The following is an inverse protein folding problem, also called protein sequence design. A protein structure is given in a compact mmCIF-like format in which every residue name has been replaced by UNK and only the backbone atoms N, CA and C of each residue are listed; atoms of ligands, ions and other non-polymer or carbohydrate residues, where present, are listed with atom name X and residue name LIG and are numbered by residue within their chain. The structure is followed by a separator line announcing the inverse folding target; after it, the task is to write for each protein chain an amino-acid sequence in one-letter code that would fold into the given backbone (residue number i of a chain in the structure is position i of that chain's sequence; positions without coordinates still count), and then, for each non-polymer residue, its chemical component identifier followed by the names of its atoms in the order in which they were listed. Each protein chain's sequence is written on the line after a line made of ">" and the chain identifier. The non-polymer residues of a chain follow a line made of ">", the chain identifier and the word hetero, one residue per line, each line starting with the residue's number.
data_IF_564073940704
#
_entry.id   IF_564073940704
#
_cell.length_a   1.000
_cell.length_b   1.000
_cell.length_c   1.000
_cell.angle_alpha   90.00
_cell.angle_beta   90.00
_cell.angle_gamma   90.00
#
_symmetry.space_group_name_H-M   'P 1'
#
loop_
_entity.id
_entity.type
_entity.pdbx_description
1 polymer ?
#
# COMPACT_ATOMS: atom_id res chain seq x y z
N UNK A 1 18.18 -19.65 -19.07
CA UNK A 1 17.53 -18.30 -18.77
C UNK A 1 16.26 -18.61 -18.01
N UNK A 2 16.02 -17.10 -17.52
CA UNK A 2 14.94 -16.78 -16.71
C UNK A 2 13.74 -16.60 -17.10
N UNK A 3 12.81 -17.01 -17.59
CA UNK A 3 11.84 -16.76 -18.28
C UNK A 3 10.53 -15.47 -17.25
N UNK A 4 11.36 -14.33 -17.96
CA UNK A 4 10.08 -13.82 -16.98
C UNK A 4 8.70 -13.51 -18.07
N UNK A 5 7.50 -13.30 -17.27
CA UNK A 5 6.24 -13.19 -17.27
C UNK A 5 5.65 -12.25 -17.10
N UNK A 6 6.55 -11.02 -16.38
CA UNK A 6 5.44 -10.24 -16.23
C UNK A 6 6.03 -9.31 -15.08
N UNK A 7 5.06 -8.12 -14.81
CA UNK A 7 4.81 -7.42 -13.17
C UNK A 7 3.91 -8.23 -12.71
N UNK A 8 4.17 -8.63 -11.13
CA UNK A 8 2.77 -9.15 -10.14
C UNK A 8 1.97 -7.58 -10.09
N UNK A 9 3.06 -6.93 -9.41
CA UNK A 9 2.32 -5.90 -8.78
C UNK A 9 3.06 -4.54 -8.36
N UNK A 10 2.28 -3.53 -7.87
CA UNK A 10 3.31 -2.06 -7.52
C UNK A 10 2.58 -1.76 -6.59
N UNK A 11 3.88 -1.85 -5.31
CA UNK A 11 3.62 -1.35 -4.54
C UNK A 11 3.68 -0.01 -3.82
N UNK A 12 2.59 0.61 -3.20
CA UNK A 12 2.65 2.02 -2.81
C UNK A 12 2.08 2.26 -1.58
N UNK A 13 2.50 3.56 -1.04
CA UNK A 13 2.18 4.06 0.52
C UNK A 13 1.32 4.85 0.12
N UNK A 14 -0.06 4.98 1.03
CA UNK A 14 -1.13 6.02 1.23
C UNK A 14 -1.21 6.45 2.31
N UNK A 15 -1.85 7.57 2.09
CA UNK A 15 -2.06 8.30 3.89
C UNK A 15 -3.34 7.17 4.34
N UNK A 16 -4.42 7.31 3.50
CA UNK A 16 -5.40 6.17 4.34
C UNK A 16 -5.53 5.24 2.96
N UNK A 17 -5.80 4.10 3.33
CA UNK A 17 -6.65 2.80 2.27
C UNK A 17 -7.32 2.73 1.91
N UNK A 18 -8.35 3.10 2.33
CA UNK A 18 -10.15 3.20 1.94
C UNK A 18 -10.37 4.51 1.26
N UNK A 19 -9.84 5.67 2.04
CA UNK A 19 -9.66 6.62 0.56
C UNK A 19 -9.11 6.36 -0.83
N UNK A 20 -7.85 5.62 -0.87
CA UNK A 20 -7.20 5.33 -2.04
C UNK A 20 -8.15 4.36 -2.48
N UNK A 21 -8.36 3.47 -2.13
CA UNK A 21 -9.73 2.24 -2.53
C UNK A 21 -10.77 2.99 -3.45
N UNK A 22 -11.03 3.69 -2.91
CA UNK A 22 -12.49 4.39 -3.17
C UNK A 22 -12.37 5.10 -4.38
N UNK A 23 -11.08 5.73 -4.37
CA UNK A 23 -10.58 6.62 -5.83
C UNK A 23 -10.18 5.64 -6.38
N UNK A 24 -9.15 4.37 -6.31
CA UNK A 24 -8.86 3.64 -7.29
C UNK A 24 -10.44 2.88 -7.93
N UNK A 25 -11.44 2.41 -6.97
CA UNK A 25 -12.35 2.14 -7.40
C UNK A 25 -12.99 2.86 -8.58
N UNK A 26 -13.24 4.26 -8.55
CA UNK A 26 -14.23 4.77 -9.27
C UNK A 26 -13.81 5.54 -9.93
N UNK A 27 -12.35 5.58 -10.12
CA UNK A 27 -11.48 6.32 -11.33
C UNK A 27 -11.02 5.58 -12.35
N UNK A 28 -10.62 4.24 -11.97
CA UNK A 28 -9.98 3.19 -12.64
C UNK A 28 -10.87 1.98 -12.93
N UNK A 29 -11.93 1.72 -12.11
CA UNK A 29 -12.30 0.41 -12.15
C UNK A 29 -12.30 -0.90 -11.18
N UNK A 30 -11.29 -0.22 -10.21
CA UNK A 30 -10.13 -1.18 -9.33
C UNK A 30 -11.41 -2.18 -8.37
N UNK A 31 -11.09 -3.31 -8.77
CA UNK A 31 -11.64 -3.93 -7.74
C UNK A 31 -10.71 -4.66 -6.56
N UNK A 32 -11.33 -4.78 -5.48
CA UNK A 32 -10.75 -5.22 -4.29
C UNK A 32 -10.16 -6.81 -4.50
N UNK A 33 -8.96 -7.10 -4.26
CA UNK A 33 -8.31 -9.07 -3.89
C UNK A 33 -8.67 -9.20 -2.74
N UNK A 34 -7.18 -8.67 -1.59
CA UNK A 34 -7.32 -9.48 -0.62
C UNK A 34 -6.68 -7.97 0.20
N UNK A 35 -7.11 -7.94 1.58
CA UNK A 35 -6.24 -7.41 2.60
C UNK A 35 -5.41 -8.32 3.61
N UNK A 36 -3.87 -7.65 3.46
CA UNK A 36 -2.45 -8.52 4.01
C UNK A 36 -2.32 -8.16 5.42
N UNK A 37 -3.38 -6.96 5.74
CA UNK A 37 -2.93 -6.89 7.42
C UNK A 37 -3.93 -5.95 7.13
N UNK A 38 -5.12 -6.08 8.13
CA UNK A 38 -6.20 -4.77 8.55
C UNK A 38 -5.77 -4.17 10.04
N UNK A 39 -6.76 -3.20 10.49
CA UNK A 39 -6.42 -2.57 11.77
C UNK A 39 -6.73 -3.41 12.98
N UNK A 40 -7.58 -4.22 12.98
CA UNK A 40 -7.77 -5.12 13.81
C UNK A 40 -6.32 -6.48 14.25
N UNK A 41 -5.39 -6.26 13.02
CA UNK A 41 -3.87 -6.95 13.48
C UNK A 41 -2.86 -6.32 14.21
N UNK A 42 -2.18 -6.79 14.75
CA UNK A 42 -1.06 -6.17 15.27
C UNK A 42 0.07 -5.56 14.00
N UNK A 43 0.46 -4.04 14.33
CA UNK A 43 1.05 -3.78 13.03
C UNK A 43 2.47 -4.32 12.82
N UNK A 44 2.96 -4.47 11.53
CA UNK A 44 3.92 -4.97 11.22
C UNK A 44 5.19 -4.06 10.80
N UNK A 45 5.94 -4.39 12.41
CA UNK A 45 7.30 -2.99 12.87
C UNK A 45 8.24 -3.76 12.94
N UNK A 46 9.66 -3.34 12.77
CA UNK A 46 10.57 -3.59 13.34
C UNK A 46 12.15 -3.52 11.89
N UNK A 47 13.57 -3.74 12.52
CA UNK A 47 13.97 -3.78 11.72
C UNK A 47 14.23 -4.59 10.73
N UNK A 48 13.17 -5.90 10.38
CA UNK A 48 13.49 -6.44 8.88
C UNK A 48 12.02 -5.88 8.37
N UNK A 49 10.95 -5.10 8.65
CA UNK A 49 10.11 -4.49 8.01
C UNK A 49 10.39 -3.27 7.39
N UNK A 50 11.28 -2.49 8.77
CA UNK A 50 11.75 -0.75 8.24
C UNK A 50 12.88 -1.27 6.98
N UNK A 51 13.75 -2.15 6.95
CA UNK A 51 14.64 -2.38 5.73
C UNK A 51 13.91 -2.89 4.78
N UNK A 52 13.05 -3.58 4.36
CA UNK A 52 12.72 -3.99 2.90
C UNK A 52 11.49 -3.23 2.56
N UNK A 53 11.07 -2.12 3.20
CA UNK A 53 9.98 -1.00 2.65
C UNK A 53 10.82 0.40 3.05
N UNK A 54 12.04 0.21 3.09
CA UNK A 54 13.04 1.31 3.26
C UNK A 54 12.15 2.95 3.92
N UNK A 55 11.92 2.56 5.51
CA UNK A 55 10.67 2.86 6.26
C UNK A 55 11.83 3.52 7.58
N UNK A 56 11.36 4.75 7.77
CA UNK A 56 11.88 5.15 8.82
C UNK A 56 11.99 4.17 10.13
N UNK A 57 13.30 4.37 10.84
CA UNK A 57 13.34 3.85 12.46
C UNK A 57 11.78 3.79 13.31
N UNK A 58 10.90 3.13 13.72
CA UNK A 58 9.71 3.39 14.60
C UNK A 58 8.76 3.14 13.53
N UNK A 59 8.69 2.93 12.25
CA UNK A 59 7.41 3.00 11.29
C UNK A 59 6.55 1.52 11.15
N UNK A 60 5.59 1.48 11.11
CA UNK A 60 4.60 0.71 11.48
C UNK A 60 3.89 0.45 10.25
N UNK A 61 3.40 -0.62 9.37
CA UNK A 61 2.73 -0.94 8.63
C UNK A 61 1.27 -1.39 9.46
N UNK A 62 0.23 -0.47 9.10
CA UNK A 62 -1.08 -0.57 10.03
C UNK A 62 -2.25 -1.24 8.98
N UNK A 63 -2.25 -1.30 7.97
CA UNK A 63 -2.72 -1.73 7.17
C UNK A 63 -2.21 -1.76 5.48
N UNK A 64 -2.83 -2.74 4.85
CA UNK A 64 -1.89 -3.18 3.40
C UNK A 64 -3.51 -3.91 3.36
N UNK A 65 -3.47 -3.67 1.71
CA UNK A 65 -4.26 -3.96 0.83
C UNK A 65 -3.81 -4.37 -0.49
N UNK A 66 -4.38 -5.08 -1.31
CA UNK A 66 -3.93 -5.80 -2.85
C UNK A 66 -5.26 -5.35 -3.51
N UNK A 67 -4.86 -4.50 -4.47
CA UNK A 67 -6.69 -4.20 -5.58
C UNK A 67 -5.89 -4.69 -7.27
N UNK A 68 -7.21 -5.12 -8.15
CA UNK A 68 -7.08 -5.55 -9.18
C UNK A 68 -7.11 -4.22 -9.86
N UNK A 69 -6.97 -4.10 -11.35
CA UNK A 69 -7.81 -3.20 -12.39
C UNK A 69 -7.16 -3.66 -13.38
N UNK A 70 -7.90 -4.36 -14.22
CA UNK A 70 -8.02 -5.14 -15.43
C UNK A 70 -7.38 -6.37 -15.40
N UNK A 71 -7.04 -6.60 -16.59
CA UNK A 71 -5.86 -7.57 -16.89
C UNK A 71 -4.61 -7.00 -16.55
N UNK A 72 -4.04 -5.84 -15.93
CA UNK A 72 -3.15 -5.52 -15.62
C UNK A 72 -1.82 -5.96 -14.01
N UNK A 73 -1.34 -4.96 -13.72
CA UNK A 73 -0.22 -5.62 -12.60
C UNK A 73 -1.27 -5.17 -11.67
N UNK A 74 -1.31 -5.84 -10.43
CA UNK A 74 -1.62 -5.06 -9.45
C UNK A 74 -1.32 -3.73 -8.35
N UNK A 75 -1.73 -3.20 -7.98
CA UNK A 75 -1.60 -2.32 -6.79
C UNK A 75 -1.62 -2.75 -5.43
N UNK A 76 -0.03 -2.71 -4.73
CA UNK A 76 -0.47 -3.23 -3.04
C UNK A 76 -0.03 -2.16 -2.40
N UNK A 77 -1.37 -1.90 -1.90
CA UNK A 77 -1.09 -0.06 -1.07
C UNK A 77 -0.60 -0.81 0.39
N UNK A 78 0.27 0.45 0.99
CA UNK A 78 0.57 0.07 2.45
C UNK A 78 0.12 1.60 3.15
N UNK A 79 -0.50 1.23 4.29
CA UNK A 79 -0.55 2.53 5.18
C UNK A 79 0.12 2.35 6.43
N UNK A 80 0.96 3.46 6.03
CA UNK A 80 2.16 3.62 7.52
C UNK A 80 1.81 4.70 8.25
N UNK A 81 2.11 4.68 9.60
CA UNK A 81 2.11 5.08 10.64
C UNK A 81 3.34 5.37 11.04
N UNK A 82 4.09 6.81 11.27
CA UNK A 82 5.34 6.98 12.18
C UNK A 82 5.14 8.57 12.43
N UNK A 83 6.35 8.36 13.44
CA UNK A 83 6.35 9.53 14.43
C UNK A 83 6.39 11.10 13.50
N UNK A 84 7.08 10.80 12.49
CA UNK A 84 7.96 11.53 11.34
C UNK A 84 6.98 11.63 10.10
N UNK A 85 5.92 10.98 10.46
CA UNK A 85 4.49 11.09 8.84
C UNK A 85 3.88 12.98 8.90
N UNK A 86 5.05 12.91 7.86
CA UNK A 86 5.08 14.28 7.02
C UNK A 86 3.27 14.36 6.20
N UNK A 87 3.12 14.93 6.98
CA UNK A 87 1.50 14.99 6.42
C UNK A 87 1.95 15.21 4.69
N UNK A 88 0.75 14.86 3.66
CA UNK A 88 0.63 14.42 2.40
C UNK A 88 0.30 16.24 2.01
N UNK A 89 0.93 16.70 1.55
CA UNK A 89 0.71 18.14 1.35
C UNK A 89 -0.70 17.73 0.11
N UNK A 90 -1.90 18.20 -0.05
CA UNK A 90 -3.13 18.05 -0.55
C UNK A 90 -2.76 19.40 -1.48
N UNK A 91 -2.43 18.85 -3.19
CA UNK A 91 -2.33 19.92 -3.68
C UNK A 91 -3.62 20.64 -3.99
N UNK A 92 -4.34 21.55 -3.54
CA UNK A 92 -5.72 22.00 -4.34
C UNK A 92 -5.50 22.59 -5.65
N UNK A 93 -6.79 21.90 -6.26
CA UNK A 93 -6.55 22.37 -7.88
C UNK A 93 -7.88 23.81 -7.52
#
# INVERSE_FOLDING_TARGET
>A
MSNIRGINHIGMTVSNIDEAFTFLKNAFGAEYAYDGLTYDDEPRKGPEVERMLGLSKGAAIVKQRMVVIGNGPNIEMFEIESENKKRTTRIRR
#
